data_IF_043449214046
#
_entry.id   IF_043449214046
#
_cell.length_a   1.000
_cell.length_b   1.000
_cell.length_c   1.000
_cell.angle_alpha   90.00
_cell.angle_beta   90.00
_cell.angle_gamma   90.00
#
_symmetry.space_group_name_H-M   'P 1'
#
loop_
_entity.id
_entity.type
_entity.pdbx_description
1 polymer ?
#
# COMPACT_ATOMS: atom_id res chain seq x y z
N UNK A 1 -26.40 -11.39 -20.06
CA UNK A 1 -25.09 -11.31 -19.83
C UNK A 1 -24.42 -11.23 -21.12
N UNK A 2 -23.30 -9.59 -20.94
CA UNK A 2 -22.83 -8.89 -21.69
C UNK A 2 -21.53 -9.72 -22.42
N UNK A 3 -20.96 -9.05 -23.56
CA UNK A 3 -20.25 -10.35 -24.51
C UNK A 3 -18.76 -9.40 -24.40
N UNK A 4 -18.06 -10.01 -24.52
CA UNK A 4 -16.29 -9.52 -24.64
C UNK A 4 -16.24 -8.61 -26.08
N UNK A 5 -17.36 -9.03 -27.11
CA UNK A 5 -17.28 -7.86 -27.82
C UNK A 5 -17.78 -6.52 -27.90
N UNK A 6 -19.02 -6.35 -26.96
CA UNK A 6 -19.38 -5.20 -26.69
C UNK A 6 -18.40 -4.58 -25.54
N UNK A 7 -18.04 -5.19 -24.29
CA UNK A 7 -16.16 -4.67 -23.49
C UNK A 7 -15.65 -3.71 -24.61
N UNK A 8 -15.08 -5.21 -25.50
CA UNK A 8 -14.26 -4.54 -26.24
C UNK A 8 -14.57 -3.03 -27.17
N UNK A 9 -15.46 -2.94 -27.60
CA UNK A 9 -15.46 -1.48 -28.27
C UNK A 9 -15.84 -0.37 -26.99
N UNK A 10 -16.65 -0.59 -26.20
CA UNK A 10 -16.65 0.55 -24.93
C UNK A 10 -14.63 0.86 -24.50
N UNK A 11 -13.94 -0.34 -24.56
CA UNK A 11 -12.40 0.26 -24.43
C UNK A 11 -11.94 1.09 -25.44
N UNK A 12 -11.96 0.28 -26.74
CA UNK A 12 -11.92 1.36 -27.90
C UNK A 12 -12.47 2.52 -28.20
N UNK A 13 -13.40 2.64 -27.69
CA UNK A 13 -14.39 4.29 -27.53
C UNK A 13 -13.51 5.02 -26.21
N UNK A 14 -12.92 4.51 -25.30
CA UNK A 14 -12.18 5.15 -24.46
C UNK A 14 -10.44 4.95 -25.01
N UNK A 15 -10.42 4.78 -26.28
CA UNK A 15 -8.63 4.93 -26.23
C UNK A 15 -8.00 3.80 -25.92
N UNK A 16 -8.46 2.41 -25.40
CA UNK A 16 -7.90 1.70 -24.56
C UNK A 16 -7.64 -0.02 -25.15
N UNK A 17 -6.43 0.25 -25.93
CA UNK A 17 -6.37 -1.03 -26.34
C UNK A 17 -5.99 -2.44 -25.74
N UNK A 18 -7.12 -3.17 -26.09
CA UNK A 18 -7.26 -4.68 -25.00
C UNK A 18 -8.45 -5.88 -26.05
N UNK A 19 -7.53 -6.84 -26.26
CA UNK A 19 -8.45 -7.38 -27.27
C UNK A 19 -9.52 -8.56 -26.70
N UNK A 20 -9.55 -8.84 -25.32
CA UNK A 20 -9.90 -9.51 -24.76
C UNK A 20 -10.97 -9.40 -23.46
N UNK A 21 -11.06 -8.34 -23.35
CA UNK A 21 -11.71 -7.57 -22.32
C UNK A 21 -13.05 -8.73 -21.95
N UNK A 22 -12.95 -9.05 -20.33
CA UNK A 22 -13.94 -9.48 -19.02
C UNK A 22 -15.52 -8.65 -19.85
N UNK A 23 -16.54 -9.37 -19.94
CA UNK A 23 -17.84 -8.57 -19.81
C UNK A 23 -17.73 -8.06 -18.48
N UNK A 24 -18.30 -7.01 -18.20
CA UNK A 24 -18.23 -5.99 -17.26
C UNK A 24 -20.20 -6.78 -16.33
N UNK A 25 -20.77 -7.06 -16.98
CA UNK A 25 -22.07 -7.05 -16.19
C UNK A 25 -21.91 -8.67 -16.09
N UNK A 26 -21.20 -9.91 -16.86
CA UNK A 26 -20.79 -10.77 -15.72
C UNK A 26 -20.35 -10.77 -14.77
N UNK A 27 -19.46 -9.79 -14.95
CA UNK A 27 -18.31 -9.52 -13.38
C UNK A 27 -19.36 -9.07 -12.04
N UNK A 28 -20.37 -8.17 -12.91
CA UNK A 28 -20.95 -7.24 -11.64
C UNK A 28 -22.12 -8.55 -11.05
N UNK A 29 -22.93 -9.22 -11.83
CA UNK A 29 -23.63 -10.31 -11.36
C UNK A 29 -22.85 -11.63 -10.73
N UNK A 30 -21.34 -12.02 -11.04
CA UNK A 30 -20.92 -12.86 -10.11
C UNK A 30 -20.47 -11.90 -8.60
N UNK A 31 -19.95 -10.95 -8.80
CA UNK A 31 -19.85 -10.32 -7.45
C UNK A 31 -21.17 -9.88 -6.31
N UNK A 32 -22.33 -9.76 -6.85
CA UNK A 32 -24.00 -10.09 -6.32
C UNK A 32 -24.21 -10.97 -6.06
N UNK A 33 -23.49 -12.09 -6.41
CA UNK A 33 -23.73 -13.78 -5.95
C UNK A 33 -22.98 -14.32 -5.12
N UNK A 34 -21.62 -13.17 -4.99
CA UNK A 34 -20.55 -13.75 -3.55
C UNK A 34 -20.28 -12.97 -2.77
N UNK A 35 -20.80 -11.55 -3.06
CA UNK A 35 -20.93 -10.54 -2.31
C UNK A 35 -21.80 -9.79 -2.23
N UNK A 36 -22.50 -9.25 -1.04
CA UNK A 36 -23.61 -8.52 -1.20
C UNK A 36 -23.13 -7.19 -0.92
N UNK A 37 -23.25 -5.87 0.14
CA UNK A 37 -23.08 -4.92 -0.28
C UNK A 37 -21.85 -4.07 0.45
N UNK A 38 -20.79 -5.57 0.94
CA UNK A 38 -19.87 -4.73 1.24
C UNK A 38 -18.60 -6.07 1.74
N UNK A 39 -17.22 -5.67 1.42
CA UNK A 39 -16.34 -6.77 1.55
C UNK A 39 -15.07 -6.52 0.69
N UNK A 40 -14.32 -7.73 0.15
CA UNK A 40 -13.41 -7.52 -0.84
C UNK A 40 -13.65 -7.90 -1.87
N UNK A 41 -13.40 -8.00 -3.40
CA UNK A 41 -13.43 -8.59 -4.28
C UNK A 41 -11.67 -8.64 -4.67
N UNK A 42 -11.24 -9.62 -4.82
CA UNK A 42 -9.94 -9.77 -5.41
C UNK A 42 -9.92 -10.41 -6.86
N UNK A 43 -9.08 -9.89 -7.41
CA UNK A 43 -8.47 -10.46 -9.24
C UNK A 43 -7.38 -10.34 -9.19
N UNK A 44 -6.46 -11.73 -9.05
CA UNK A 44 -4.97 -11.96 -9.25
C UNK A 44 -4.73 -11.94 -10.94
N UNK A 45 -5.89 -11.72 -11.67
CA UNK A 45 -5.33 -11.67 -12.97
C UNK A 45 -6.22 -10.74 -14.01
N UNK A 46 -5.68 -9.33 -13.36
CA UNK A 46 -6.37 -8.40 -13.96
C UNK A 46 -6.90 -8.05 -15.17
N UNK A 47 -6.11 -8.06 -15.94
CA UNK A 47 -5.96 -7.69 -17.19
C UNK A 47 -6.58 -6.80 -17.68
N UNK A 48 -7.44 -6.55 -18.88
CA UNK A 48 -8.07 -5.05 -18.25
C UNK A 48 -8.71 -3.89 -17.47
N UNK A 49 -8.59 -4.79 -16.17
CA UNK A 49 -9.32 -4.01 -15.14
C UNK A 49 -10.99 -4.12 -14.91
N UNK A 50 -11.25 -4.81 -15.38
CA UNK A 50 -13.25 -4.74 -16.21
C UNK A 50 -13.30 -5.47 -14.21
N UNK A 51 -12.98 -6.25 -13.49
CA UNK A 51 -13.46 -6.39 -11.93
C UNK A 51 -13.24 -4.75 -11.03
N UNK A 52 -12.72 -4.10 -10.96
CA UNK A 52 -12.47 -2.92 -10.64
C UNK A 52 -13.68 -2.41 -11.56
N UNK A 53 -13.91 -1.83 -12.74
CA UNK A 53 -15.16 -0.85 -13.09
C UNK A 53 -16.35 -2.13 -12.50
N UNK A 54 -16.60 -3.29 -12.68
CA UNK A 54 -17.97 -3.69 -11.82
C UNK A 54 -17.83 -3.72 -10.80
N UNK A 55 -16.73 -3.21 -9.59
CA UNK A 55 -16.98 -3.16 -8.26
C UNK A 55 -17.18 -1.72 -8.35
N UNK A 56 -16.71 -0.81 -8.97
CA UNK A 56 -17.13 0.81 -8.85
C UNK A 56 -18.73 1.32 -9.06
N UNK A 57 -18.78 0.34 -10.22
CA UNK A 57 -20.37 0.97 -10.86
C UNK A 57 -21.34 -0.20 -9.81
N UNK A 58 -21.32 -1.05 -9.21
CA UNK A 58 -21.85 -1.55 -8.32
C UNK A 58 -22.11 -0.82 -6.97
N UNK A 59 -21.28 -0.33 -6.92
CA UNK A 59 -20.78 0.70 -5.39
C UNK A 59 -21.58 2.20 -5.92
N UNK A 60 -21.35 2.43 -7.36
CA UNK A 60 -22.23 3.91 -7.14
C UNK A 60 -24.10 3.53 -7.08
N UNK A 61 -24.45 2.35 -7.58
CA UNK A 61 -25.60 1.60 -6.93
C UNK A 61 -26.06 1.02 -6.38
N UNK A 62 -25.20 0.49 -4.90
CA UNK A 62 -25.40 0.24 -3.40
C UNK A 62 -23.72 -0.08 -3.21
N UNK A 63 -23.97 0.32 -1.53
CA UNK A 63 -22.78 -0.59 -1.30
C UNK A 63 -21.29 0.31 -1.23
N UNK A 64 -20.37 -0.74 -0.39
CA UNK A 64 -19.06 -0.24 -0.04
C UNK A 64 -18.20 -1.37 0.00
N UNK A 65 -18.02 -2.17 -1.51
CA UNK A 65 -17.25 -2.65 -2.03
C UNK A 65 -15.56 -1.97 -2.32
N UNK A 66 -14.67 -2.76 -1.48
CA UNK A 66 -13.37 -2.42 -2.12
C UNK A 66 -13.05 -3.77 -3.34
N UNK A 67 -12.02 -3.43 -3.67
CA UNK A 67 -11.24 -4.27 -4.99
C UNK A 67 -9.93 -4.53 -5.36
N UNK A 68 -9.02 -5.33 -5.10
CA UNK A 68 -7.76 -5.97 -4.77
C UNK A 68 -7.60 -6.76 -6.24
N UNK A 69 -6.63 -5.56 -7.22
CA UNK A 69 -6.06 -6.24 -8.79
C UNK A 69 -4.94 -6.85 -8.56
N UNK A 70 -4.28 -7.78 -9.31
CA UNK A 70 -2.54 -7.90 -9.42
C UNK A 70 -2.81 -8.73 -10.89
N UNK A 71 -1.51 -7.79 -11.37
CA UNK A 71 -1.28 -7.83 -12.67
C UNK A 71 -0.07 -7.64 -13.57
N UNK A 72 0.72 -8.96 -13.56
CA UNK A 72 1.77 -8.69 -14.48
C UNK A 72 2.44 -8.01 -14.92
N UNK A 73 3.27 -6.60 -15.07
CA UNK A 73 3.30 -6.13 -15.99
C UNK A 73 4.28 -6.68 -17.61
N UNK A 74 3.37 -7.53 -18.02
CA UNK A 74 3.64 -8.25 -19.42
C UNK A 74 3.50 -6.94 -20.23
N UNK A 75 4.70 -6.65 -21.31
CA UNK A 75 5.26 -5.92 -22.01
C UNK A 75 4.03 -5.72 -23.41
N UNK A 76 3.47 -4.72 -24.02
CA UNK A 76 2.94 -4.69 -25.08
C UNK A 76 3.13 -4.44 -25.91
N UNK A 77 4.68 -3.95 -26.71
CA UNK A 77 4.89 -3.86 -27.78
C UNK A 77 4.67 -2.39 -28.30
N UNK A 78 3.74 -1.45 -27.46
CA UNK A 78 3.42 -0.17 -27.57
C UNK A 78 4.20 1.34 -26.52
N UNK A 79 4.03 1.77 -26.85
CA UNK A 79 4.56 3.13 -26.26
C UNK A 79 3.74 4.31 -25.30
N UNK A 80 2.60 4.11 -25.74
CA UNK A 80 1.88 4.56 -25.02
C UNK A 80 1.25 3.89 -23.71
N UNK A 81 1.46 2.14 -23.69
CA UNK A 81 0.88 1.48 -22.69
C UNK A 81 2.00 0.63 -22.66
N UNK A 82 3.69 0.50 -21.77
CA UNK A 82 4.26 -0.25 -22.26
C UNK A 82 4.13 -1.43 -21.72
N UNK A 83 3.12 -1.42 -20.95
CA UNK A 83 2.77 -3.06 -20.14
C UNK A 83 0.98 -3.24 -19.96
N UNK A 84 0.99 -4.33 -19.88
CA UNK A 84 -0.59 -4.67 -19.39
C UNK A 84 -0.89 -3.78 -18.07
N UNK A 85 -0.13 -4.01 -17.26
CA UNK A 85 -0.35 -3.21 -15.48
C UNK A 85 -0.66 -1.44 -16.41
N UNK A 86 -0.26 -0.97 -17.12
CA UNK A 86 -0.45 0.35 -17.78
C UNK A 86 -1.87 0.39 -17.99
N UNK A 87 -2.06 -0.42 -19.09
CA UNK A 87 -3.15 -0.38 -19.64
C UNK A 87 -4.79 -0.70 -18.45
N UNK A 88 -4.13 -1.60 -17.38
CA UNK A 88 -4.95 -1.85 -16.33
C UNK A 88 -5.17 -0.12 -15.31
N UNK A 89 -4.24 0.06 -14.88
CA UNK A 89 -4.38 1.34 -14.15
C UNK A 89 -4.75 2.43 -15.18
N UNK A 90 -4.71 2.41 -15.99
CA UNK A 90 -5.25 3.67 -17.03
C UNK A 90 -6.73 3.61 -16.92
N UNK A 91 -7.22 2.40 -17.52
CA UNK A 91 -8.87 2.01 -17.34
C UNK A 91 -9.57 2.64 -16.38
N UNK A 92 -8.62 2.15 -15.18
CA UNK A 92 -9.50 2.23 -14.25
C UNK A 92 -9.66 3.81 -13.71
N UNK A 93 -8.51 4.47 -13.62
CA UNK A 93 -8.29 5.97 -13.81
C UNK A 93 -9.94 6.49 -14.65
N UNK A 94 -9.73 6.47 -16.18
CA UNK A 94 -10.82 6.87 -16.73
C UNK A 94 -11.89 6.22 -16.38
N UNK A 95 -12.27 5.32 -16.05
CA UNK A 95 -13.57 5.27 -15.07
C UNK A 95 -13.55 5.68 -13.89
N UNK A 96 -13.35 5.69 -12.97
CA UNK A 96 -13.42 7.19 -12.25
C UNK A 96 -13.87 7.88 -12.37
N UNK A 97 -12.88 8.66 -13.42
CA UNK A 97 -12.95 9.73 -13.88
C UNK A 97 -14.79 10.13 -14.37
N UNK A 98 -15.05 9.20 -15.53
CA UNK A 98 -16.25 9.18 -15.75
C UNK A 98 -17.13 9.17 -14.94
N UNK A 99 -17.00 8.39 -14.00
CA UNK A 99 -18.32 8.10 -12.61
C UNK A 99 -18.25 9.42 -11.82
N UNK A 100 -17.32 10.46 -11.61
CA UNK A 100 -17.10 11.44 -11.25
C UNK A 100 -17.44 12.63 -11.92
N UNK A 101 -17.49 12.55 -13.58
CA UNK A 101 -17.95 13.53 -14.28
C UNK A 101 -19.81 13.66 -14.31
N UNK A 102 -20.63 11.96 -14.24
CA UNK A 102 -21.61 11.80 -14.01
C UNK A 102 -22.20 12.30 -12.76
N UNK A 103 -21.16 12.25 -11.92
CA UNK A 103 -21.67 12.39 -10.15
C UNK A 103 -21.97 14.61 -10.84
N UNK A 104 -21.10 15.15 -10.61
CA UNK A 104 -20.74 16.72 -11.24
C UNK A 104 -21.82 17.48 -11.68
N UNK A 105 -22.57 16.48 -12.77
CA UNK A 105 -23.31 16.84 -13.73
C UNK A 105 -25.30 16.79 -12.91
N UNK A 106 -25.05 16.13 -12.07
CA UNK A 106 -26.35 16.14 -11.30
C UNK A 106 -26.46 17.05 -9.92
N UNK A 107 -27.53 17.92 -9.79
CA UNK A 107 -27.79 18.85 -8.64
C UNK A 107 -27.64 18.06 -7.39
N UNK A 108 -26.80 18.35 -6.64
CA UNK A 108 -26.51 18.38 -5.33
C UNK A 108 -28.06 18.83 -4.40
N UNK A 109 -28.61 17.93 -4.21
CA UNK A 109 -30.18 17.74 -3.77
C UNK A 109 -30.11 17.10 -2.56
N UNK A 110 -29.38 16.40 -2.32
CA UNK A 110 -28.90 15.67 -0.94
C UNK A 110 -27.44 16.42 -0.36
N UNK A 111 -27.74 17.71 -0.16
CA UNK A 111 -26.73 18.47 0.80
C UNK A 111 -26.01 17.63 2.43
N UNK A 112 -25.26 16.72 1.69
CA UNK A 112 -24.73 15.83 3.04
C UNK A 112 -23.89 14.49 2.88
N UNK A 113 -24.42 13.92 1.21
CA UNK A 113 -23.47 12.62 1.26
C UNK A 113 -21.84 12.94 1.26
N UNK A 114 -21.02 12.10 1.60
CA UNK A 114 -20.05 12.49 1.44
C UNK A 114 -19.46 11.44 0.22
N UNK A 115 -18.92 12.38 -0.62
CA UNK A 115 -18.58 11.69 -2.02
C UNK A 115 -17.78 10.76 -1.97
N UNK A 116 -18.05 9.81 -2.61
CA UNK A 116 -17.91 8.28 -2.62
C UNK A 116 -15.86 7.93 -3.12
N UNK A 117 -15.43 7.56 -2.02
CA UNK A 117 -14.14 7.21 -2.46
C UNK A 117 -14.14 6.12 -3.36
N UNK A 118 -13.38 6.17 -4.75
CA UNK A 118 -13.53 6.03 -5.84
C UNK A 118 -12.14 5.91 -5.88
N UNK A 119 -10.89 5.97 -5.05
CA UNK A 119 -9.87 5.93 -5.28
C UNK A 119 -9.07 4.42 -4.95
N UNK A 120 -7.73 4.49 -6.22
CA UNK A 120 -6.81 3.12 -5.12
C UNK A 120 -5.34 3.92 -5.52
N UNK A 121 -4.96 2.71 -4.54
CA UNK A 121 -3.47 2.38 -4.41
C UNK A 121 -3.11 2.15 -5.84
N UNK A 122 -1.49 2.04 -6.02
CA UNK A 122 -0.60 1.39 -7.11
C UNK A 122 0.62 1.11 -6.05
N UNK A 123 0.58 -0.29 -6.04
CA UNK A 123 2.15 -1.08 -5.47
C UNK A 123 2.59 -1.66 -6.33
N UNK A 124 4.29 -1.94 -6.52
CA UNK A 124 5.04 -2.71 -7.26
C UNK A 124 5.56 -3.83 -6.22
N UNK A 125 6.04 -4.87 -6.72
CA UNK A 125 6.72 -5.96 -6.02
C UNK A 125 8.45 -5.23 -6.60
N UNK A 126 9.14 -5.52 -5.44
CA UNK A 126 9.94 -4.96 -5.31
C UNK A 126 10.99 -6.25 -4.51
N UNK A 127 12.76 -6.08 -4.37
CA UNK A 127 12.89 -6.76 -3.45
C UNK A 127 13.32 -6.42 -1.69
N UNK A 128 12.84 -7.04 -0.75
CA UNK A 128 12.83 -6.59 0.31
C UNK A 128 14.15 -4.96 0.61
N UNK A 129 13.37 -4.25 1.38
CA UNK A 129 13.98 -3.20 1.58
C UNK A 129 14.95 -2.89 3.02
N UNK A 130 14.72 -4.40 3.69
CA UNK A 130 15.82 -4.78 4.95
C UNK A 130 16.55 -5.82 3.54
N UNK A 131 17.74 -6.12 4.32
CA UNK A 131 19.27 -7.04 3.83
C UNK A 131 18.99 -7.82 4.33
N UNK A 132 18.17 -9.03 4.14
CA UNK A 132 18.04 -10.67 4.19
C UNK A 132 19.22 -11.40 4.89
N UNK A 133 19.79 -12.17 6.26
CA UNK A 133 20.77 -12.80 5.91
C UNK A 133 20.60 -13.87 4.96
N UNK A 134 21.60 -14.21 4.12
CA UNK A 134 21.19 -15.03 3.09
C UNK A 134 22.54 -15.96 3.51
N UNK A 135 21.80 -16.98 3.89
CA UNK A 135 22.55 -18.49 4.33
C UNK A 135 23.55 -19.36 3.09
N UNK A 136 23.36 -19.09 1.75
CA UNK A 136 23.72 -19.73 0.78
C UNK A 136 24.83 -18.88 0.06
N UNK A 137 25.28 -18.34 0.54
CA UNK A 137 26.38 -17.63 -0.43
C UNK A 137 27.99 -18.74 -0.07
N UNK A 138 28.33 -18.66 -1.25
CA UNK A 138 29.91 -19.40 -0.83
C UNK A 138 30.60 -18.90 0.05
N UNK A 139 31.22 -20.01 1.42
CA UNK A 139 32.18 -19.27 2.60
C UNK A 139 33.32 -18.91 2.30
N UNK A 140 33.79 -17.98 1.27
CA UNK A 140 34.72 -17.95 1.00
C UNK A 140 35.28 -16.50 1.82
N UNK A 141 36.32 -16.42 2.37
CA UNK A 141 36.75 -15.24 3.10
C UNK A 141 36.17 -13.80 2.85
N UNK A 142 36.22 -13.40 1.15
CA UNK A 142 35.88 -12.20 1.26
C UNK A 142 34.52 -11.73 0.70
N UNK A 143 33.75 -13.00 0.67
CA UNK A 143 32.15 -13.31 0.25
C UNK A 143 31.56 -12.71 2.11
N UNK A 144 32.47 -13.34 2.68
CA UNK A 144 32.08 -13.46 4.72
C UNK A 144 32.18 -11.81 5.05
N UNK A 145 33.42 -11.49 4.38
CA UNK A 145 33.47 -10.04 5.15
C UNK A 145 33.00 -9.16 4.67
N UNK A 146 32.69 -9.12 3.14
CA UNK A 146 31.57 -8.47 2.34
C UNK A 146 30.40 -8.50 3.05
N UNK A 147 29.34 -9.56 3.46
CA UNK A 147 28.64 -10.16 4.02
C UNK A 147 28.56 -9.32 5.63
N UNK A 148 29.54 -9.05 5.95
CA UNK A 148 29.51 -8.61 7.20
C UNK A 148 29.61 -7.00 7.48
N UNK A 149 30.03 -6.94 6.82
CA UNK A 149 29.61 -4.95 6.24
C UNK A 149 28.92 -4.93 5.43
N UNK A 150 28.06 -5.34 4.76
CA UNK A 150 26.85 -5.36 4.57
C UNK A 150 25.98 -5.45 5.85
N UNK A 151 25.78 -5.97 6.88
CA UNK A 151 25.29 -5.79 8.39
C UNK A 151 25.41 -4.83 8.68
N UNK A 152 26.31 -3.72 8.70
CA UNK A 152 26.69 -2.92 9.09
C UNK A 152 25.46 -1.68 9.08
N UNK A 153 24.71 -1.79 7.96
CA UNK A 153 23.62 -1.06 6.88
C UNK A 153 22.55 -2.20 6.66
N UNK A 154 21.61 -2.03 6.99
CA UNK A 154 20.44 -3.23 7.05
C UNK A 154 19.55 -2.76 6.44
N UNK A 155 19.83 -1.40 5.97
CA UNK A 155 18.61 -0.91 4.27
C UNK A 155 19.61 -0.63 3.21
N UNK A 156 19.09 -1.19 2.23
CA UNK A 156 19.30 -1.14 0.80
C UNK A 156 19.36 0.01 0.30
N UNK A 157 20.29 0.83 -0.05
CA UNK A 157 20.63 1.72 -0.77
C UNK A 157 19.55 2.20 -1.69
N UNK A 158 19.12 3.19 -2.00
CA UNK A 158 17.93 4.12 -2.70
C UNK A 158 17.05 3.96 -2.34
N UNK A 159 16.24 3.18 -1.04
CA UNK A 159 14.89 3.06 -0.73
C UNK A 159 14.66 4.42 -0.17
N UNK A 160 13.47 4.58 -0.16
CA UNK A 160 12.26 5.89 0.04
C UNK A 160 11.92 5.57 1.31
N UNK A 161 11.90 6.20 2.53
CA UNK A 161 11.24 6.03 4.13
C UNK A 161 9.67 5.63 3.83
N UNK A 162 9.42 5.87 2.45
CA UNK A 162 7.70 5.49 1.81
C UNK A 162 7.97 4.11 1.99
N UNK A 163 8.69 3.20 1.16
CA UNK A 163 8.94 2.20 0.81
C UNK A 163 9.32 0.76 2.30
N UNK A 164 10.21 1.63 3.30
CA UNK A 164 10.42 0.92 4.35
C UNK A 164 9.03 1.02 5.33
N UNK A 165 8.06 2.02 5.21
CA UNK A 165 6.96 2.06 5.99
C UNK A 165 6.34 1.16 5.40
N UNK A 166 5.54 0.97 4.38
CA UNK A 166 4.78 0.14 3.94
C UNK A 166 5.42 -1.49 4.19
N UNK A 167 6.47 -2.03 4.09
CA UNK A 167 7.36 -3.45 4.48
C UNK A 167 6.98 -3.53 5.63
N UNK A 168 7.56 -1.91 6.74
CA UNK A 168 6.83 -2.70 8.21
C UNK A 168 5.79 -2.43 8.66
N UNK A 169 5.02 -1.99 7.87
CA UNK A 169 2.89 -2.09 7.74
C UNK A 169 2.45 -3.09 7.49
N UNK A 170 3.35 -4.07 6.17
CA UNK A 170 2.64 -5.26 5.91
C UNK A 170 3.31 -6.41 7.12
N UNK A 171 4.21 -6.39 7.04
CA UNK A 171 4.72 -7.40 8.12
C UNK A 171 4.34 -7.17 9.38
N UNK A 172 4.19 -6.44 10.04
CA UNK A 172 2.95 -5.71 11.48
C UNK A 172 1.06 -6.23 11.41
N UNK A 173 1.28 -6.53 10.31
CA UNK A 173 -0.19 -7.38 9.87
C UNK A 173 -1.21 -6.07 9.52
N UNK A 174 -0.92 -4.75 9.50
CA UNK A 174 -1.60 -3.75 8.47
C UNK A 174 -2.06 -3.67 7.41
N UNK A 175 -3.14 -3.79 6.64
CA UNK A 175 -3.76 -3.37 5.17
C UNK A 175 -2.84 -2.14 4.58
N UNK A 176 -2.56 -2.15 3.33
CA UNK A 176 -2.25 -0.81 2.85
C UNK A 176 -3.14 0.18 2.82
N UNK A 177 -4.47 0.10 3.06
CA UNK A 177 -6.01 0.98 3.30
C UNK A 177 -5.95 1.66 4.45
N UNK A 178 -4.69 0.88 5.55
CA UNK A 178 -5.09 1.14 6.86
C UNK A 178 -4.65 2.85 6.85
N UNK A 179 -5.34 3.77 7.21
CA UNK A 179 -4.55 5.48 7.65
C UNK A 179 -3.01 5.31 8.46
N UNK A 180 -2.65 6.61 7.53
CA UNK A 180 -0.98 7.42 8.29
C UNK A 180 -1.26 8.54 8.39
N UNK A 181 -0.68 9.17 9.56
CA UNK A 181 -0.47 10.11 9.66
C UNK A 181 1.02 10.97 10.04
N UNK A 182 1.26 11.70 9.27
CA UNK A 182 2.80 11.78 9.69
C UNK A 182 2.98 13.04 10.61
N UNK A 183 3.08 12.75 11.73
CA UNK A 183 4.00 13.62 13.29
C UNK A 183 5.07 14.07 13.15
N UNK A 184 5.43 15.53 13.61
CA UNK A 184 6.53 16.04 14.31
C UNK A 184 6.43 15.95 15.50
N UNK A 185 7.32 14.96 16.00
CA UNK A 185 7.96 14.67 17.50
C UNK A 185 9.29 15.38 17.49
N UNK A 186 9.69 16.27 18.98
CA UNK A 186 10.63 16.78 19.01
C UNK A 186 11.79 17.30 17.82
N UNK A 187 10.47 17.65 16.53
CA UNK A 187 11.92 17.95 15.44
C UNK A 187 11.91 16.84 14.13
N UNK A 188 11.44 15.74 14.88
CA UNK A 188 11.61 14.56 13.96
C UNK A 188 9.99 13.79 13.60
N UNK A 189 10.46 13.43 12.09
CA UNK A 189 8.75 12.48 11.30
C UNK A 189 8.52 11.72 12.22
N UNK A 190 7.98 11.01 12.23
CA UNK A 190 7.25 9.79 12.96
C UNK A 190 5.63 9.79 12.42
N UNK A 191 5.70 8.22 11.64
CA UNK A 191 4.40 7.86 11.18
C UNK A 191 3.29 6.89 12.68
N UNK A 192 2.28 7.34 12.00
CA UNK A 192 1.38 7.40 13.39
C UNK A 192 0.38 6.10 12.45
N UNK A 193 0.19 5.00 12.46
CA UNK A 193 -0.50 4.07 12.16
C UNK A 193 -1.74 3.75 13.05
N UNK A 194 -2.85 3.99 12.09
CA UNK A 194 -4.37 3.14 12.76
C UNK A 194 -4.63 3.85 13.80
N UNK A 195 -4.67 5.49 13.93
CA UNK A 195 -4.78 6.55 14.68
C UNK A 195 -3.76 6.43 16.27
N UNK A 196 -2.74 6.18 15.75
CA UNK A 196 -1.39 5.99 17.00
C UNK A 196 -1.76 4.80 17.86
N UNK A 197 -2.11 3.58 17.22
CA UNK A 197 -2.25 2.49 17.44
C UNK A 197 -0.38 1.79 17.11
N UNK A 198 -0.06 2.27 16.01
CA UNK A 198 1.61 1.94 16.08
C UNK A 198 2.17 2.86 15.49
N UNK A 199 3.21 3.74 16.37
CA UNK A 199 4.58 4.37 15.79
C UNK A 199 5.50 4.04 14.84
N UNK A 200 5.57 4.52 14.02
CA UNK A 200 7.18 3.96 12.96
C UNK A 200 8.36 5.33 13.03
N UNK A 201 9.21 5.40 13.67
CA UNK A 201 10.41 6.54 13.07
C UNK A 201 11.49 5.75 12.32
N UNK A 202 11.61 6.37 11.71
CA UNK A 202 12.78 5.99 9.80
C UNK A 202 13.79 7.02 10.35
N UNK A 203 14.03 7.81 11.18
CA UNK A 203 14.93 8.53 11.35
C UNK A 203 16.39 8.16 11.54
N UNK A 204 17.48 8.21 10.98
CA UNK A 204 18.79 7.60 11.20
C UNK A 204 19.52 8.09 12.66
N UNK A 205 19.02 9.50 13.25
CA UNK A 205 19.32 9.30 14.46
C UNK A 205 18.31 9.77 15.62
N UNK A 206 18.09 9.16 16.52
CA UNK A 206 16.95 9.23 17.40
C UNK A 206 17.35 10.15 18.62
N UNK A 207 16.66 10.85 19.11
CA UNK A 207 17.17 11.15 20.37
C UNK A 207 16.38 10.80 21.41
N UNK A 208 16.53 11.15 22.58
CA UNK A 208 15.98 10.54 23.94
C UNK A 208 14.04 11.26 24.40
N UNK A 209 14.01 12.47 23.36
CA UNK A 209 12.82 13.59 23.50
C UNK A 209 12.13 12.70 22.91
N UNK A 210 12.46 12.23 21.53
CA UNK A 210 11.47 11.75 20.62
C UNK A 210 10.88 10.39 21.32
N UNK A 211 12.02 9.82 21.40
CA UNK A 211 11.26 7.99 22.66
C UNK A 211 10.51 8.66 23.14
N UNK A 212 10.72 9.86 24.34
CA UNK A 212 9.66 10.11 25.36
C UNK A 212 8.59 10.38 25.16
N UNK A 213 8.27 11.48 23.77
CA UNK A 213 7.09 12.01 23.01
C UNK A 213 6.20 10.98 23.11
N UNK A 214 7.32 9.85 22.00
CA UNK A 214 6.02 8.55 21.18
C UNK A 214 5.57 7.62 22.52
N UNK A 215 6.67 7.15 23.30
CA UNK A 215 6.08 6.53 24.50
C UNK A 215 4.74 7.12 25.31
N UNK A 216 4.81 8.64 25.42
CA UNK A 216 3.76 9.69 25.88
C UNK A 216 2.44 9.13 25.53
N UNK A 217 2.50 9.16 24.28
CA UNK A 217 1.00 8.91 22.97
C UNK A 217 0.53 7.85 23.55
N UNK A 218 1.14 6.78 24.55
CA UNK A 218 1.02 5.31 25.03
C UNK A 218 0.61 4.08 23.25
N UNK A 219 1.65 4.60 22.24
CA UNK A 219 0.67 3.49 21.31
C UNK A 219 0.93 1.50 22.06
N UNK A 220 -0.02 0.97 21.27
CA UNK A 220 0.38 -0.40 21.09
C UNK A 220 1.49 -0.79 21.19
N UNK A 221 1.96 -0.84 19.59
CA UNK A 221 3.17 -0.48 19.09
C UNK A 221 4.20 0.50 18.84
N UNK A 222 5.69 -0.13 18.79
CA UNK A 222 6.11 1.02 18.10
C UNK A 222 7.89 0.20 17.12
N UNK A 223 7.96 0.53 16.07
CA UNK A 223 9.09 0.92 15.13
C UNK A 223 10.31 1.65 15.01
N UNK A 224 11.60 1.18 15.59
CA UNK A 224 12.72 2.17 15.31
C UNK A 224 13.44 1.51 14.40
N UNK A 225 14.38 2.68 12.96
CA UNK A 225 15.46 1.89 12.89
C UNK A 225 16.51 1.54 13.70
N UNK A 226 17.14 0.48 13.77
CA UNK A 226 18.37 -0.17 14.44
C UNK A 226 19.46 1.32 14.37
N UNK A 227 19.44 1.80 13.03
CA UNK A 227 20.85 2.48 12.67
C UNK A 227 20.19 3.77 13.67
N UNK A 228 18.86 4.40 13.95
CA UNK A 228 18.42 5.08 14.49
C UNK A 228 19.01 5.43 16.10
N UNK A 229 19.54 4.41 16.67
CA UNK A 229 20.32 5.16 17.89
C UNK A 229 21.94 4.44 17.59
N UNK A 230 22.51 4.26 16.48
CA UNK A 230 23.85 4.78 16.33
C UNK A 230 24.88 4.11 17.17
N UNK A 231 24.70 2.71 17.07
CA UNK A 231 25.52 2.30 18.47
C UNK A 231 25.20 2.48 20.09
N UNK A 232 24.26 3.11 20.55
CA UNK A 232 24.33 3.72 21.90
C UNK A 232 23.06 2.88 22.22
N UNK A 233 23.86 1.51 22.80
CA UNK A 233 23.23 0.54 23.34
C UNK A 233 22.21 0.83 24.82
N UNK A 234 22.79 2.11 25.53
CA UNK A 234 22.72 3.05 26.42
C UNK A 234 21.08 3.14 26.08
N UNK A 235 21.14 4.20 25.13
CA UNK A 235 20.16 4.82 24.67
C UNK A 235 18.66 3.94 24.17
N UNK A 236 19.26 2.63 23.70
CA UNK A 236 18.44 1.41 23.05
C UNK A 236 17.35 0.96 24.22
N UNK A 237 18.57 0.39 25.47
CA UNK A 237 18.11 0.53 26.64
C UNK A 237 16.99 1.00 27.43
N UNK A 238 17.03 2.34 27.42
CA UNK A 238 16.47 3.61 27.94
C UNK A 238 15.10 3.22 26.89
N UNK A 239 15.22 3.61 25.64
CA UNK A 239 14.14 3.56 25.11
C UNK A 239 12.90 2.01 25.57
N UNK A 240 13.27 1.59 25.53
CA UNK A 240 12.98 -0.66 25.96
C UNK A 240 12.08 -0.06 27.36
N UNK A 241 12.73 0.37 28.19
CA UNK A 241 12.36 0.52 29.85
C UNK A 241 11.62 1.99 29.39
N UNK A 242 11.51 2.73 28.69
CA UNK A 242 10.50 3.97 28.86
C UNK A 242 9.24 2.79 28.31
N UNK A 243 9.39 2.31 26.74
CA UNK A 243 8.26 1.85 26.73
C UNK A 243 7.13 1.26 26.94
N UNK A 244 7.89 0.38 28.05
CA UNK A 244 7.52 -1.05 29.08
C UNK A 244 6.68 -0.03 30.03
N UNK A 245 7.32 0.97 30.71
CA UNK A 245 6.83 2.17 31.86
C UNK A 245 5.76 2.55 31.20
N UNK A 246 5.05 2.87 30.04
CA UNK A 246 4.52 4.02 29.31
C UNK A 246 3.24 2.82 29.02
N UNK A 247 3.35 1.81 29.02
CA UNK A 247 2.61 0.35 28.77
C UNK A 247 2.47 0.13 27.45
N UNK A 248 3.57 0.45 26.52
CA UNK A 248 3.59 0.43 25.31
C UNK A 248 3.77 -1.10 25.04
N UNK A 249 2.91 -2.50 24.32
CA UNK A 249 3.14 -3.75 24.66
C UNK A 249 4.65 -4.03 23.67
N UNK A 250 4.82 -3.60 22.42
CA UNK A 250 5.78 -4.17 21.43
C UNK A 250 6.27 -3.26 21.44
N UNK A 251 7.87 -2.93 21.56
CA UNK A 251 8.67 -2.35 20.36
C UNK A 251 10.16 -3.07 19.70
N UNK A 252 9.92 -2.61 18.87
CA UNK A 252 11.35 -2.86 17.93
C UNK A 252 12.08 -2.59 16.80
N UNK A 253 13.43 -2.85 16.75
CA UNK A 253 14.03 -2.17 15.95
C UNK A 253 14.29 -3.01 14.93
N UNK A 254 14.73 -2.26 13.54
CA UNK A 254 14.32 -3.16 12.39
C UNK A 254 15.63 -2.47 11.72
#
# INVERSE_FOLDING_TARGET
MGTTERMRSELEQMGIPFQYPKPKELLKYLIQVGLESAGIVLDFFGGSGTTAQAVLELNKESGTRNFILVQLPEPTERKDFPTIADITKERVRRVIKKLNDEDAGKLDLEKGEKKPDRGFKVFKLQSSNFKTWNADVPKEPEALAQQLEMHVHHIVEGRTPEDLLFEILLKSGFPPTTPIETLTLAGQPVFSIAEGAMLICLEKKLTPEVIKEMAARKPQRVVCLDEGFAGNDQLKTNAVQTMKTKGVTSFRTV
#
